data_IF_942301955572
#
_entry.id   IF_942301955572
#
_cell.length_a   1.000
_cell.length_b   1.000
_cell.length_c   1.000
_cell.angle_alpha   90.00
_cell.angle_beta   90.00
_cell.angle_gamma   90.00
#
_symmetry.space_group_name_H-M   'P 1'
#
loop_
_entity.id
_entity.type
_entity.pdbx_description
1 polymer ?
#
# COMPACT_ATOMS: atom_id res chain seq x y z
N UNK A 1 31.93 -1.53 -11.82
CA UNK A 1 31.38 -0.83 -10.39
C UNK A 1 30.74 0.60 -11.11
N UNK A 2 29.23 0.54 -11.24
CA UNK A 2 28.31 1.19 -11.17
C UNK A 2 27.55 1.04 -10.17
N UNK A 3 27.55 2.53 -9.51
CA UNK A 3 26.32 2.55 -8.37
C UNK A 3 24.73 2.82 -9.09
N UNK A 4 24.15 1.68 -9.47
CA UNK A 4 23.01 2.32 -9.43
C UNK A 4 21.92 2.12 -8.36
N UNK A 5 22.08 3.31 -7.61
CA UNK A 5 21.48 3.57 -6.67
C UNK A 5 20.23 4.78 -7.53
N UNK A 6 19.31 3.95 -8.19
CA UNK A 6 17.71 4.52 -8.24
C UNK A 6 17.25 4.63 -7.10
N UNK A 7 16.85 5.41 -6.64
CA UNK A 7 16.17 5.63 -5.14
C UNK A 7 15.49 3.77 -4.70
N UNK A 8 16.59 3.45 -3.77
CA UNK A 8 16.44 1.81 -3.32
C UNK A 8 15.27 2.30 -2.24
N UNK A 9 13.85 2.75 -2.81
CA UNK A 9 13.35 2.81 -1.13
C UNK A 9 12.57 0.96 -0.89
N UNK A 10 13.53 0.26 -0.17
CA UNK A 10 13.41 -0.65 0.55
C UNK A 10 12.30 -1.75 -0.25
N UNK A 11 13.12 -2.76 -0.28
CA UNK A 11 12.56 -4.32 -0.11
C UNK A 11 11.02 -4.44 -0.03
N UNK A 12 10.29 -4.14 -0.50
CA UNK A 12 8.88 -3.54 -0.21
C UNK A 12 8.08 -2.77 -1.35
N UNK A 13 6.30 -3.10 -1.23
CA UNK A 13 5.92 -2.33 -2.94
C UNK A 13 6.53 -1.10 -2.54
N UNK A 14 6.97 -0.13 -2.14
CA UNK A 14 6.88 1.33 -2.22
C UNK A 14 5.87 1.86 -1.41
N UNK A 15 4.64 1.17 -1.00
CA UNK A 15 3.68 1.66 -0.04
C UNK A 15 4.17 1.55 1.23
N UNK A 16 4.90 0.86 1.99
CA UNK A 16 4.88 0.93 3.39
C UNK A 16 5.14 2.25 4.03
N UNK A 17 4.32 2.55 5.00
CA UNK A 17 4.26 3.63 5.60
C UNK A 17 3.28 4.72 5.08
N UNK A 18 2.78 4.36 4.14
CA UNK A 18 1.90 5.29 3.27
C UNK A 18 0.15 5.07 4.14
N UNK A 19 -0.59 6.84 3.89
CA UNK A 19 -1.47 6.55 4.48
C UNK A 19 -2.57 6.68 3.38
N UNK A 20 -3.16 5.56 3.45
CA UNK A 20 -4.44 5.51 2.18
C UNK A 20 -6.17 5.64 3.05
N UNK A 21 -6.90 6.10 1.84
CA UNK A 21 -8.35 5.74 2.44
C UNK A 21 -8.79 5.20 1.23
N UNK A 22 -9.65 4.31 1.59
CA UNK A 22 -10.80 3.12 0.36
C UNK A 22 -12.28 3.23 0.36
N UNK A 23 -12.87 4.18 -0.31
CA UNK A 23 -14.27 4.25 -0.10
C UNK A 23 -14.52 2.86 -0.64
N UNK A 24 -15.59 2.22 -0.07
CA UNK A 24 -16.89 1.39 -0.51
C UNK A 24 -16.21 -0.10 -0.03
N UNK A 25 -15.23 0.29 1.35
CA UNK A 25 -14.35 -0.97 1.69
C UNK A 25 -15.01 -2.04 2.35
N UNK A 26 -16.11 -1.79 2.32
CA UNK A 26 -17.01 -3.17 3.41
C UNK A 26 -17.09 -4.30 2.86
N UNK A 27 -17.08 -4.61 1.51
CA UNK A 27 -16.69 -5.87 0.89
C UNK A 27 -16.18 -5.94 -0.76
N UNK A 28 -16.58 -6.63 -1.35
CA UNK A 28 -15.88 -6.98 -2.81
C UNK A 28 -14.73 -6.36 -3.11
N UNK A 29 -15.14 -5.81 -4.02
CA UNK A 29 -13.42 -5.11 -4.75
C UNK A 29 -12.95 -4.25 -3.42
N UNK A 30 -13.30 -2.85 -2.94
CA UNK A 30 -12.90 -2.24 -1.70
C UNK A 30 -12.03 -2.93 -0.73
N UNK A 31 -12.92 -4.59 -0.29
CA UNK A 31 -12.39 -4.69 0.86
C UNK A 31 -10.92 -5.29 0.03
N UNK A 32 -10.90 -6.07 -1.09
CA UNK A 32 -9.45 -6.94 -1.41
C UNK A 32 -8.33 -5.53 -1.99
N UNK A 33 -8.87 -4.70 -1.81
CA UNK A 33 -7.81 -3.35 -2.17
C UNK A 33 -7.63 -2.73 -0.87
N UNK A 34 -8.31 -3.08 -0.19
CA UNK A 34 -7.68 -2.58 1.30
C UNK A 34 -6.91 -3.52 2.17
N UNK A 35 -7.24 -4.40 1.91
CA UNK A 35 -6.29 -6.16 2.86
C UNK A 35 -4.95 -6.05 1.55
N UNK A 36 -4.81 -5.94 0.36
CA UNK A 36 -3.83 -5.81 -0.25
C UNK A 36 -2.48 -4.60 0.05
N UNK A 37 -3.55 -3.14 0.11
CA UNK A 37 -2.61 -2.44 0.85
C UNK A 37 -2.06 -2.54 1.81
N UNK A 38 -2.65 -3.03 3.03
CA UNK A 38 -1.90 -3.31 4.62
C UNK A 38 -1.18 -4.33 4.22
N UNK A 39 -1.62 -5.54 3.53
CA UNK A 39 -0.42 -6.77 3.43
C UNK A 39 0.98 -5.79 2.71
N UNK A 40 0.69 -4.79 2.13
CA UNK A 40 1.95 -4.09 1.65
C UNK A 40 2.47 -2.86 2.67
N UNK A 41 1.93 -2.80 4.04
CA UNK A 41 2.61 -1.99 5.06
C UNK A 41 1.94 -0.48 4.74
N UNK A 42 1.17 -0.14 4.30
CA UNK A 42 0.08 1.04 4.33
C UNK A 42 -0.53 1.01 5.45
N UNK A 43 -1.02 2.64 5.73
CA UNK A 43 -2.26 2.51 7.12
C UNK A 43 -3.61 2.91 6.68
N UNK A 44 -4.14 1.75 6.46
CA UNK A 44 -5.26 2.05 5.43
C UNK A 44 -6.81 2.47 6.46
N UNK A 45 -7.21 3.41 5.96
CA UNK A 45 -8.86 3.82 6.46
C UNK A 45 -10.24 3.47 5.51
N UNK A 46 -10.76 2.76 6.11
CA UNK A 46 -11.71 2.28 5.20
C UNK A 46 -13.06 3.04 5.44
N UNK A 47 -13.55 3.73 4.24
CA UNK A 47 -15.04 4.06 4.88
C UNK A 47 -15.87 3.75 3.78
N UNK A 48 -17.18 3.36 4.06
CA UNK A 48 -18.36 2.62 3.69
C UNK A 48 -19.94 3.31 3.66
#
# INVERSE_FOLDING_TARGET
MNTLAGNAASEGSGLTGLRVIVTAGAGGIGRAIADTLIAQGSKVHICD
#
